data_IF_171640789491
#
_entry.id   IF_171640789491
#
_cell.length_a   1.000
_cell.length_b   1.000
_cell.length_c   1.000
_cell.angle_alpha   90.00
_cell.angle_beta   90.00
_cell.angle_gamma   90.00
#
_symmetry.space_group_name_H-M   'P 1'
#
loop_
_entity.id
_entity.type
_entity.pdbx_description
1 polymer ?
#
# COMPACT_ATOMS: atom_id res chain seq x y z
N UNK A 1 38.00 -49.80 -13.93
CA UNK A 1 37.58 -48.71 -14.33
C UNK A 1 37.93 -47.89 -14.17
N UNK A 2 39.22 -47.29 -14.53
CA UNK A 2 40.14 -45.79 -14.71
C UNK A 2 39.02 -44.63 -15.39
N UNK A 3 39.46 -43.97 -14.16
CA UNK A 3 38.75 -42.27 -14.27
C UNK A 3 39.52 -41.25 -15.02
N UNK A 4 39.36 -40.94 -16.04
CA UNK A 4 40.09 -40.04 -17.25
C UNK A 4 39.90 -38.87 -16.48
N UNK A 5 41.33 -38.44 -15.45
CA UNK A 5 41.16 -36.87 -15.25
C UNK A 5 41.64 -35.78 -16.43
N UNK A 6 40.50 -35.47 -17.58
CA UNK A 6 40.72 -34.38 -18.35
C UNK A 6 41.79 -33.24 -17.52
N UNK A 7 43.03 -32.75 -18.75
CA UNK A 7 44.10 -31.91 -18.22
C UNK A 7 43.20 -30.51 -18.71
N UNK A 8 43.80 -29.48 -17.80
CA UNK A 8 42.94 -27.87 -18.37
C UNK A 8 43.21 -27.25 -19.32
N UNK A 9 44.24 -28.06 -20.17
CA UNK A 9 44.45 -27.60 -21.67
C UNK A 9 43.23 -28.36 -22.71
N UNK A 10 43.25 -29.56 -22.27
CA UNK A 10 41.91 -30.28 -23.14
C UNK A 10 40.71 -29.56 -22.65
N UNK A 11 40.53 -29.11 -21.39
CA UNK A 11 39.20 -28.31 -21.13
C UNK A 11 39.45 -26.94 -21.83
N UNK A 12 40.04 -26.48 -22.01
CA UNK A 12 40.51 -25.17 -23.00
C UNK A 12 40.00 -25.06 -24.33
N UNK A 13 40.69 -26.15 -24.84
CA UNK A 13 40.26 -26.47 -26.59
C UNK A 13 38.81 -27.21 -26.80
N UNK A 14 37.87 -28.29 -25.82
CA UNK A 14 37.15 -27.79 -25.76
C UNK A 14 35.67 -27.09 -25.63
N UNK A 15 36.57 -26.04 -24.73
CA UNK A 15 35.54 -24.86 -24.63
C UNK A 15 35.17 -23.76 -25.74
N UNK A 16 36.90 -23.40 -26.67
CA UNK A 16 36.64 -22.82 -27.82
C UNK A 16 36.07 -23.58 -29.11
N UNK A 17 36.16 -25.05 -28.90
CA UNK A 17 35.70 -25.65 -30.25
C UNK A 17 34.13 -26.00 -29.93
N UNK A 18 33.38 -25.47 -29.29
CA UNK A 18 31.87 -25.83 -28.52
C UNK A 18 31.46 -24.06 -28.53
N UNK A 19 31.78 -23.10 -28.66
CA UNK A 19 31.44 -22.00 -28.87
C UNK A 19 30.51 -21.24 -28.14
N UNK A 20 30.23 -22.06 -26.78
CA UNK A 20 29.59 -22.38 -26.00
C UNK A 20 30.06 -22.44 -24.66
N UNK A 21 30.50 -20.93 -24.31
CA UNK A 21 30.81 -19.96 -22.90
C UNK A 21 28.97 -19.35 -23.04
N UNK A 22 28.44 -19.75 -22.26
CA UNK A 22 27.23 -19.37 -21.12
C UNK A 22 27.56 -18.76 -20.57
N UNK A 23 28.22 -17.30 -20.33
CA UNK A 23 28.65 -16.27 -19.41
C UNK A 23 27.31 -16.70 -18.74
N UNK A 24 27.50 -17.00 -17.54
CA UNK A 24 26.19 -16.61 -16.56
C UNK A 24 26.87 -15.27 -16.51
N UNK A 25 25.70 -14.04 -16.60
CA UNK A 25 25.61 -12.95 -16.65
C UNK A 25 26.63 -12.07 -15.81
N UNK A 26 28.28 -12.04 -16.03
CA UNK A 26 29.01 -11.32 -15.02
C UNK A 26 28.34 -9.94 -15.16
N UNK A 27 27.66 -9.61 -14.08
CA UNK A 27 27.20 -7.83 -13.60
C UNK A 27 28.68 -7.76 -12.91
N UNK A 28 29.54 -6.60 -13.58
CA UNK A 28 30.92 -6.35 -12.87
C UNK A 28 30.69 -5.78 -11.42
N UNK A 29 31.42 -5.75 -10.50
CA UNK A 29 31.35 -5.32 -9.08
C UNK A 29 31.00 -4.05 -9.35
N UNK A 30 31.05 -3.25 -9.87
CA UNK A 30 31.14 -2.31 -10.13
C UNK A 30 29.21 -1.44 -10.59
N UNK A 31 28.82 -2.41 -11.25
CA UNK A 31 27.83 -2.55 -11.92
C UNK A 31 26.61 -2.90 -10.91
N UNK A 32 26.58 -3.79 -10.13
CA UNK A 32 26.04 -4.04 -8.60
C UNK A 32 26.24 -3.11 -7.79
N UNK A 33 27.24 -2.19 -7.70
CA UNK A 33 27.39 -1.18 -6.54
C UNK A 33 26.18 -0.21 -7.12
N UNK A 34 26.92 0.49 -8.46
CA UNK A 34 25.78 1.39 -8.63
C UNK A 34 24.27 1.02 -8.86
N UNK A 35 23.95 -0.33 -9.00
CA UNK A 35 22.16 0.06 -9.35
C UNK A 35 22.35 -0.35 -7.46
N UNK A 36 22.74 -0.85 -6.70
CA UNK A 36 22.57 -1.06 -5.24
C UNK A 36 22.72 0.58 -5.00
N UNK A 37 23.31 1.57 -5.11
CA UNK A 37 23.71 3.02 -5.09
C UNK A 37 22.56 3.64 -5.42
N UNK A 38 21.88 3.43 -6.57
CA UNK A 38 20.50 3.82 -7.01
C UNK A 38 19.32 3.04 -6.30
N UNK A 39 19.24 1.66 -6.16
CA UNK A 39 18.34 1.40 -5.44
C UNK A 39 18.29 2.31 -4.20
N UNK A 40 19.17 2.78 -3.11
CA UNK A 40 19.56 3.56 -1.94
C UNK A 40 18.52 4.69 -2.18
N UNK A 41 19.13 4.88 -3.25
CA UNK A 41 18.49 6.53 -3.38
C UNK A 41 17.26 6.80 -3.59
N UNK A 42 16.38 5.32 -4.35
CA UNK A 42 15.02 5.08 -4.47
C UNK A 42 14.42 4.90 -3.09
N UNK A 43 15.04 4.73 -2.02
CA UNK A 43 14.66 4.76 -0.33
C UNK A 43 12.88 5.54 -0.15
N UNK A 44 11.97 4.84 0.00
CA UNK A 44 11.13 5.25 0.50
C UNK A 44 10.77 5.22 2.00
N UNK A 45 10.12 6.50 2.97
CA UNK A 45 9.72 6.30 3.62
C UNK A 45 8.71 5.66 4.73
N UNK A 46 9.03 4.40 5.60
CA UNK A 46 7.33 4.01 6.15
C UNK A 46 6.30 4.82 6.17
N UNK A 47 5.30 4.11 5.54
CA UNK A 47 4.10 5.00 6.24
C UNK A 47 3.13 4.97 7.33
N UNK A 48 3.72 6.52 7.54
CA UNK A 48 3.67 7.08 8.59
C UNK A 48 2.54 6.48 9.86
N UNK A 49 2.67 5.75 11.28
CA UNK A 49 1.64 5.06 12.04
C UNK A 49 0.50 6.21 12.67
N UNK A 50 -0.57 5.67 12.75
CA UNK A 50 -1.57 6.21 13.31
C UNK A 50 -2.63 4.80 14.36
N UNK A 51 -3.00 5.65 15.28
CA UNK A 51 -3.23 4.94 16.38
C UNK A 51 -4.30 3.41 15.68
N UNK A 52 -4.81 2.71 15.91
CA UNK A 52 -5.88 1.35 16.00
C UNK A 52 -7.25 1.66 16.29
N UNK A 53 -7.31 2.70 17.14
CA UNK A 53 -8.71 3.20 17.51
C UNK A 53 -9.70 1.76 18.11
N UNK A 54 -10.78 2.19 18.73
CA UNK A 54 -11.80 1.26 19.76
C UNK A 54 -12.40 0.45 19.06
N UNK A 55 -12.48 0.87 17.23
CA UNK A 55 -13.27 0.10 16.87
C UNK A 55 -13.17 -1.09 16.14
N UNK A 56 -11.88 -1.73 16.21
CA UNK A 56 -11.42 -2.58 14.79
C UNK A 56 -12.05 -4.14 15.11
N UNK A 57 -12.31 -4.41 14.32
CA UNK A 57 -12.95 -5.84 14.43
C UNK A 57 -12.24 -6.91 13.61
N UNK A 58 -11.95 -8.10 14.09
CA UNK A 58 -11.04 -9.04 13.94
C UNK A 58 -12.14 -9.92 12.39
N UNK A 59 -11.42 -10.04 11.29
CA UNK A 59 -11.94 -11.41 10.81
C UNK A 59 -13.15 -10.83 9.93
N UNK A 60 -13.30 -9.26 9.65
CA UNK A 60 -13.73 -8.83 8.13
C UNK A 60 -13.54 -9.57 6.73
N UNK A 61 -15.24 -9.44 6.22
CA UNK A 61 -15.06 -10.39 4.94
C UNK A 61 -14.12 -10.12 4.49
N UNK A 62 -13.32 -11.16 2.95
CA UNK A 62 -12.81 -10.68 2.05
C UNK A 62 -13.72 -9.92 1.03
N UNK A 63 -13.63 -8.99 0.55
CA UNK A 63 -14.57 -8.24 -0.05
C UNK A 63 -13.35 -7.01 -0.63
N UNK A 64 -13.51 -6.34 -2.21
CA UNK A 64 -13.09 -5.51 -2.44
C UNK A 64 -14.35 -4.27 -2.23
N UNK A 65 -15.79 -4.78 -2.08
CA UNK A 65 -17.03 -3.56 -1.67
C UNK A 65 -17.47 -3.19 -0.50
N UNK A 66 -17.10 -2.32 0.20
CA UNK A 66 -16.94 -1.83 1.71
C UNK A 66 -18.77 -1.64 2.08
N UNK A 67 -19.25 -1.02 0.94
CA UNK A 67 -20.35 -0.63 0.62
C UNK A 67 -21.98 -1.73 0.22
N UNK A 68 -22.66 -1.24 0.73
CA UNK A 68 -23.82 -2.00 -0.04
C UNK A 68 -24.29 -1.33 -1.17
N UNK A 69 -25.19 -1.86 -2.07
CA UNK A 69 -25.63 -1.11 -3.59
C UNK A 69 -26.88 0.04 -2.59
N UNK A 70 -26.96 1.13 -2.67
CA UNK A 70 -28.15 2.36 -2.49
C UNK A 70 -27.41 2.97 -0.89
N UNK A 71 -26.02 2.24 -0.95
CA UNK A 71 -25.75 3.13 0.89
C UNK A 71 -25.65 4.74 0.19
N UNK A 72 -26.21 5.69 1.43
CA UNK A 72 -26.05 7.47 1.49
C UNK A 72 -24.79 7.58 1.70
N UNK A 73 -24.18 8.23 0.58
CA UNK A 73 -23.37 9.06 0.76
C UNK A 73 -22.66 9.29 -0.53
N UNK A 74 -21.43 9.91 -0.63
CA UNK A 74 -20.38 10.40 -1.58
C UNK A 74 -19.88 8.63 -2.53
N UNK A 75 -20.30 8.09 -3.59
CA UNK A 75 -19.14 7.01 -3.57
C UNK A 75 -17.73 7.13 -3.43
N UNK A 76 -16.98 6.44 -3.04
CA UNK A 76 -15.18 6.57 -3.03
C UNK A 76 -14.74 5.53 -3.56
N UNK A 77 -14.11 5.10 -4.61
CA UNK A 77 -13.13 4.00 -4.95
C UNK A 77 -11.89 4.56 -4.30
N UNK A 78 -10.89 4.18 -3.72
CA UNK A 78 -9.97 3.59 -3.26
C UNK A 78 -8.89 2.43 -3.63
N UNK A 79 -7.69 3.50 -4.25
CA UNK A 79 -6.99 2.58 -4.92
C UNK A 79 -5.39 2.84 -4.38
N UNK A 80 -4.14 1.72 -4.25
CA UNK A 80 -2.74 1.86 -3.71
C UNK A 80 -2.03 0.52 -4.12
N UNK A 81 -0.52 0.59 -4.28
CA UNK A 81 0.31 -0.31 -4.04
C UNK A 81 0.77 -0.48 -2.55
N UNK A 82 1.23 -1.58 -2.30
CA UNK A 82 2.01 -1.86 -1.30
C UNK A 82 3.54 -2.43 -1.50
N UNK A 83 4.41 -1.31 -0.84
CA UNK A 83 5.85 -1.39 -1.13
C UNK A 83 6.40 -1.52 0.27
N UNK A 84 7.92 -1.48 -0.45
CA UNK A 84 8.64 -1.90 1.06
C UNK A 84 9.69 -0.31 0.92
N UNK A 85 10.42 -0.37 1.88
CA UNK A 85 11.43 1.52 1.95
C UNK A 85 12.29 0.85 0.94
N UNK A 86 12.85 0.25 0.63
CA UNK A 86 13.70 0.27 -0.88
C UNK A 86 12.87 -0.03 -2.01
N UNK A 87 11.56 0.53 -1.91
CA UNK A 87 10.48 0.29 -3.40
C UNK A 87 10.39 -0.69 -3.77
N UNK A 88 10.50 -2.24 -3.53
CA UNK A 88 10.43 -3.33 -3.69
C UNK A 88 8.66 -3.29 -3.69
N UNK A 89 8.26 -4.44 -4.51
CA UNK A 89 7.05 -4.61 -4.54
C UNK A 89 6.79 -5.55 -3.49
N UNK A 90 5.77 -5.51 -2.46
CA UNK A 90 5.17 -6.42 -1.95
C UNK A 90 3.52 -7.32 -2.54
N UNK A 91 3.68 -8.24 -2.56
CA UNK A 91 2.80 -8.70 -2.94
C UNK A 91 2.17 -9.56 -2.09
N UNK A 92 0.60 -10.45 -1.82
CA UNK A 92 0.29 -10.95 -0.83
C UNK A 92 -0.29 -10.37 0.75
N UNK A 93 0.14 -9.01 0.54
CA UNK A 93 0.32 -8.47 1.84
C UNK A 93 -1.51 -8.51 2.36
N UNK A 94 -1.54 -8.60 3.30
CA UNK A 94 -3.07 -8.16 4.09
C UNK A 94 -3.66 -7.09 4.25
N UNK A 95 -4.49 -6.58 4.21
CA UNK A 95 -4.98 -5.37 4.41
C UNK A 95 -6.29 -5.56 4.85
N UNK A 96 -6.67 -4.87 6.50
CA UNK A 96 -7.41 -4.74 6.76
C UNK A 96 -7.82 -3.78 6.51
N UNK A 97 -9.04 -3.15 6.20
CA UNK A 97 -9.64 -1.80 6.59
C UNK A 97 -11.06 -1.64 6.99
N UNK A 98 -11.31 -0.51 7.76
CA UNK A 98 -12.84 -0.64 8.42
C UNK A 98 -12.96 1.28 8.36
N UNK A 99 -13.99 1.75 8.36
CA UNK A 99 -14.12 2.91 8.29
C UNK A 99 -15.77 3.35 9.03
N UNK A 100 -16.33 4.66 9.40
CA UNK A 100 -17.25 4.33 9.56
C UNK A 100 -18.25 5.03 8.08
N UNK A 101 -19.22 5.32 8.34
CA UNK A 101 -20.78 5.46 7.04
C UNK A 101 -20.37 7.29 6.82
N UNK A 102 -21.07 7.62 6.18
CA UNK A 102 -21.18 8.96 5.27
C UNK A 102 -21.42 9.68 6.66
N UNK A 103 -22.40 9.14 7.57
CA UNK A 103 -22.48 10.20 8.91
C UNK A 103 -21.82 10.13 10.21
N UNK A 104 -20.40 9.13 10.40
CA UNK A 104 -19.67 8.82 11.12
C UNK A 104 -20.05 8.02 11.91
N UNK A 105 -21.35 7.18 11.87
CA UNK A 105 -21.32 6.14 12.34
C UNK A 105 -20.46 4.55 12.51
N UNK A 106 -19.88 4.13 13.08
CA UNK A 106 -19.32 2.71 12.89
C UNK A 106 -20.56 1.57 13.10
N UNK A 107 -20.25 0.56 12.22
CA UNK A 107 -21.35 -0.86 12.33
C UNK A 107 -20.62 -1.48 13.46
N UNK A 108 -21.64 -1.86 14.28
CA UNK A 108 -20.92 -2.60 15.73
C UNK A 108 -21.19 -3.77 15.74
N UNK A 109 -22.78 -3.94 15.18
CA UNK A 109 -22.87 -5.28 15.19
C UNK A 109 -22.27 -6.37 14.03
N UNK A 110 -22.55 -5.57 12.91
CA UNK A 110 -21.97 -6.55 11.34
C UNK A 110 -20.45 -6.14 11.28
N UNK A 111 -20.70 -6.05 9.92
CA UNK A 111 -19.24 -6.22 9.08
C UNK A 111 -19.35 -4.84 7.94
N UNK A 112 -20.67 -3.75 7.70
CA UNK A 112 -20.57 -2.55 6.57
C UNK A 112 -19.31 -1.98 6.61
N UNK A 113 -18.95 -1.32 6.01
CA UNK A 113 -17.73 -1.18 5.51
C UNK A 113 -15.92 -1.15 6.42
N UNK A 114 -16.26 -2.36 6.35
CA UNK A 114 -15.12 -3.17 6.66
C UNK A 114 -14.28 -4.40 5.61
N UNK A 115 -13.53 -4.70 5.51
CA UNK A 115 -12.97 -5.43 4.30
C UNK A 115 -11.12 -5.89 4.59
N UNK A 116 -11.21 -7.11 4.40
CA UNK A 116 -10.29 -7.71 3.97
C UNK A 116 -9.81 -8.01 2.50
N UNK A 117 -8.45 -7.49 2.29
CA UNK A 117 -8.26 -7.16 1.10
C UNK A 117 -6.52 -8.29 1.27
N UNK A 118 -6.19 -8.88 -0.36
CA UNK A 118 -4.60 -9.06 -0.23
C UNK A 118 -4.20 -8.30 -1.92
N UNK A 119 -3.02 -8.07 -1.27
CA UNK A 119 -2.44 -7.39 -2.50
C UNK A 119 -1.97 -8.28 -3.56
N UNK A 120 -2.29 -7.95 -4.96
CA UNK A 120 -1.80 -8.83 -6.26
C UNK A 120 -0.67 -8.54 -6.18
N UNK A 121 -0.11 -9.52 -7.25
CA UNK A 121 1.41 -9.97 -7.66
C UNK A 121 1.90 -8.91 -7.96
N UNK A 122 1.45 -7.61 -8.63
CA UNK A 122 2.24 -5.97 -8.14
C UNK A 122 2.32 -5.35 -6.87
N UNK A 123 1.29 -5.72 -5.73
CA UNK A 123 1.24 -5.42 -4.49
C UNK A 123 0.19 -4.38 -4.83
N UNK A 124 -0.25 -4.22 -5.67
CA UNK A 124 -1.82 -3.61 -6.19
C UNK A 124 -3.00 -3.75 -5.32
N UNK A 125 -4.18 -2.86 -4.46
CA UNK A 125 -5.14 -3.29 -4.03
C UNK A 125 -5.70 -2.02 -4.49
N UNK A 126 -7.21 -2.29 -4.62
CA UNK A 126 -8.60 -1.40 -4.29
C UNK A 126 -10.05 -1.57 -3.84
N UNK A 127 -10.17 -0.93 -3.49
CA UNK A 127 -12.06 -1.41 -3.17
C UNK A 127 -12.84 -0.03 -3.13
N UNK A 128 -13.94 -0.40 -3.03
CA UNK A 128 -15.35 0.51 -3.41
C UNK A 128 -15.61 0.63 -1.98
N UNK A 129 -16.34 1.63 -1.37
CA UNK A 129 -17.08 2.54 -0.61
C UNK A 129 -17.36 3.58 -0.65
N UNK A 130 -18.01 4.48 0.26
CA UNK A 130 -18.80 5.87 0.15
C UNK A 130 -17.83 6.69 1.28
N UNK A 131 -17.44 8.28 0.71
CA UNK A 131 -17.08 8.99 1.92
C UNK A 131 -17.35 8.88 3.22
N UNK A 132 -16.03 8.27 4.09
CA UNK A 132 -16.79 8.58 5.45
C UNK A 132 -17.36 9.69 6.27
N UNK A 133 -17.96 9.87 7.20
CA UNK A 133 -18.43 10.86 7.72
C UNK A 133 -17.28 11.29 8.91
N UNK A 134 -17.74 12.79 9.55
CA UNK A 134 -16.94 13.14 11.06
C UNK A 134 -17.39 11.93 12.08
N UNK A 135 -16.26 11.24 12.56
CA UNK A 135 -16.70 10.62 14.27
C UNK A 135 -16.61 11.70 14.75
N UNK A 136 -17.40 11.52 15.92
CA UNK A 136 -17.19 12.15 17.76
C UNK A 136 -16.13 12.18 17.64
N UNK A 137 -15.45 13.20 18.25
CA UNK A 137 -13.79 13.50 18.04
C UNK A 137 -12.97 12.84 18.03
N UNK A 138 -13.24 13.01 16.27
CA UNK A 138 -12.35 13.61 14.92
C UNK A 138 -12.53 14.57 14.40
N UNK A 139 -11.26 15.80 13.84
CA UNK A 139 -11.30 16.93 13.37
C UNK A 139 -11.89 16.32 11.86
N UNK A 140 -11.39 15.45 11.33
CA UNK A 140 -11.46 14.84 9.98
C UNK A 140 -11.81 13.60 9.60
N UNK A 141 -12.46 13.37 8.48
CA UNK A 141 -12.69 12.04 7.71
C UNK A 141 -11.37 11.05 7.47
N UNK A 142 -11.92 9.67 8.01
CA UNK A 142 -10.73 8.95 7.90
C UNK A 142 -11.20 7.67 7.15
N UNK A 143 -10.16 6.77 7.02
CA UNK A 143 -10.55 5.46 6.84
C UNK A 143 -9.07 4.41 7.62
N UNK A 144 -9.31 3.51 8.22
CA UNK A 144 -8.29 2.81 8.87
C UNK A 144 -7.34 1.69 8.07
N UNK A 145 -6.74 1.35 8.04
CA UNK A 145 -5.91 0.51 7.74
C UNK A 145 -4.39 -0.45 8.84
N UNK A 146 -5.00 -1.81 8.79
CA UNK A 146 -4.24 -2.66 9.34
C UNK A 146 -3.61 -3.71 8.33
N UNK A 147 -2.08 -3.55 7.76
CA UNK A 147 -1.38 -4.14 7.29
C UNK A 147 -0.41 -4.98 7.48
N UNK A 148 -0.59 -6.56 6.82
CA UNK A 148 0.48 -7.61 7.17
C UNK A 148 1.26 -8.00 6.09
N UNK A 149 2.19 -8.14 6.34
CA UNK A 149 2.99 -9.04 5.24
C UNK A 149 4.14 -10.21 5.53
N UNK A 150 4.69 -10.93 4.98
CA UNK A 150 5.51 -12.43 5.49
C UNK A 150 6.76 -11.37 5.56
N UNK A 151 7.55 -11.30 6.44
CA UNK A 151 8.89 -10.48 6.34
C UNK A 151 9.00 -9.02 6.56
N UNK A 152 7.97 -8.40 6.51
CA UNK A 152 7.72 -6.66 7.19
C UNK A 152 6.96 -6.68 7.91
N UNK A 153 7.40 -5.72 9.14
CA UNK A 153 6.63 -5.14 10.20
C UNK A 153 4.94 -4.78 9.66
N UNK A 154 4.38 -4.88 10.83
CA UNK A 154 3.03 -4.41 10.71
C UNK A 154 2.41 -2.93 10.72
N UNK A 155 2.00 -2.34 9.75
CA UNK A 155 1.53 -0.93 9.77
C UNK A 155 -0.13 -1.11 10.73
N UNK A 156 -0.18 0.07 10.74
CA UNK A 156 -1.33 1.02 11.68
C UNK A 156 -1.32 2.19 11.49
N UNK A 157 -2.01 2.28 10.14
CA UNK A 157 -2.20 3.78 9.64
C UNK A 157 -3.51 4.11 9.51
N UNK A 158 -4.24 5.50 9.30
CA UNK A 158 -5.08 6.03 8.60
C UNK A 158 -4.75 6.87 7.44
N UNK A 159 -5.64 7.10 6.69
CA UNK A 159 -5.74 7.82 4.88
C UNK A 159 -6.85 8.68 5.63
N UNK A 160 -6.24 10.33 5.42
CA UNK A 160 -6.85 11.16 4.98
C UNK A 160 -7.72 11.70 3.98
N UNK A 161 -8.47 12.58 3.94
CA UNK A 161 -8.85 13.42 2.74
C UNK A 161 -8.83 14.64 2.22
N UNK A 162 -8.35 15.30 1.79
CA UNK A 162 -7.65 17.11 1.50
C UNK A 162 -9.24 17.53 1.44
N UNK A 163 -10.19 16.81 0.41
CA UNK A 163 -11.09 17.23 0.70
C UNK A 163 -12.08 17.92 1.99
N UNK A 164 -11.33 17.43 2.71
CA UNK A 164 -12.24 17.60 4.29
C UNK A 164 -11.83 19.31 4.91
N UNK A 165 -13.10 20.00 5.38
CA UNK A 165 -13.10 21.56 5.27
C UNK A 165 -11.63 21.57 6.30
N UNK A 166 -11.26 21.07 6.88
CA UNK A 166 -9.90 20.93 8.25
C UNK A 166 -8.84 21.55 7.16
N UNK A 167 -8.47 21.09 6.01
CA UNK A 167 -7.58 21.30 5.52
C UNK A 167 -7.53 22.08 4.11
N UNK A 168 -8.61 22.45 3.75
CA UNK A 168 -8.51 23.62 2.86
C UNK A 168 -8.53 23.35 1.77
N UNK A 169 -8.82 22.42 1.30
CA UNK A 169 -8.31 21.46 -0.28
C UNK A 169 -6.88 21.24 0.03
N UNK A 170 -5.90 21.80 1.36
CA UNK A 170 -4.46 21.48 0.73
C UNK A 170 -4.28 20.38 1.43
N UNK A 171 -3.63 18.91 1.54
CA UNK A 171 -2.60 18.50 2.37
C UNK A 171 -2.04 18.87 3.22
N UNK A 172 -1.18 19.79 3.41
CA UNK A 172 -0.23 20.25 4.04
C UNK A 172 -0.80 21.27 5.01
N UNK A 173 -1.56 21.44 5.03
CA UNK A 173 -2.52 22.40 5.64
C UNK A 173 -3.10 21.90 6.87
N UNK A 174 -3.57 22.71 8.19
CA UNK A 174 -4.19 22.29 8.99
C UNK A 174 -3.40 21.12 10.03
N UNK A 175 -2.99 20.01 9.39
CA UNK A 175 -2.97 18.61 9.35
C UNK A 175 -2.86 18.50 11.08
N UNK A 176 -1.76 19.08 11.30
CA UNK A 176 -2.03 19.13 13.01
C UNK A 176 -2.67 19.32 13.68
N UNK A 177 -4.42 20.17 13.22
CA UNK A 177 -4.99 20.19 13.99
C UNK A 177 -6.15 18.62 14.51
N UNK A 178 -5.58 17.68 13.80
CA UNK A 178 -6.15 16.61 13.95
C UNK A 178 -5.11 15.89 14.98
N UNK A 179 -5.56 15.78 16.39
CA UNK A 179 -4.38 15.37 17.07
C UNK A 179 -3.83 13.72 16.80
N UNK A 180 -4.06 13.30 15.89
CA UNK A 180 -3.41 11.70 15.33
C UNK A 180 -3.04 11.77 14.27
N UNK A 181 -2.99 12.68 13.51
CA UNK A 181 -2.78 12.76 12.50
C UNK A 181 -0.99 13.68 12.13
N UNK A 182 0.48 12.40 12.94
CA UNK A 182 1.58 13.17 13.04
C UNK A 182 2.26 13.89 11.56
N UNK A 183 1.65 13.08 10.43
CA UNK A 183 2.68 13.52 8.69
C UNK A 183 1.22 13.93 8.05
N UNK A 184 1.45 14.71 7.20
CA UNK A 184 0.43 15.29 5.97
C UNK A 184 0.49 14.14 4.95
N UNK A 185 1.62 13.70 4.70
CA UNK A 185 1.47 12.43 3.90
C UNK A 185 0.38 11.57 4.16
N UNK A 186 -0.49 11.55 5.02
CA UNK A 186 -1.40 10.54 5.38
C UNK A 186 -2.32 11.45 4.42
N UNK A 187 -2.61 12.80 4.58
CA UNK A 187 -3.55 13.20 3.96
C UNK A 187 -3.66 13.25 2.36
N UNK A 188 -4.72 12.60 1.75
CA UNK A 188 -4.33 12.39 -0.04
C UNK A 188 -5.23 13.54 -0.77
N UNK A 189 -4.95 14.09 -1.74
CA UNK A 189 -6.12 14.05 -2.35
C UNK A 189 -6.86 13.51 -3.28
N UNK A 190 -8.15 14.20 -3.16
CA UNK A 190 -9.14 13.17 -3.64
C UNK A 190 -9.57 14.10 -5.30
N UNK A 191 -10.26 12.94 -6.31
CA UNK A 191 -10.30 13.37 -7.56
C UNK A 191 -11.73 13.23 -8.08
N UNK A 192 -12.58 13.86 -7.41
CA UNK A 192 -14.06 14.47 -7.57
C UNK A 192 -14.42 14.27 -9.16
N UNK A 193 -15.26 13.27 -9.66
CA UNK A 193 -15.94 13.06 -11.31
C UNK A 193 -17.35 12.68 -11.12
N UNK A 194 -17.77 12.88 -12.22
CA UNK A 194 -19.39 12.98 -12.46
C UNK A 194 -19.66 14.05 -13.04
N UNK A 195 -20.88 14.01 -13.03
CA UNK A 195 -21.69 15.21 -13.16
C UNK A 195 -22.48 16.08 -11.20
N UNK A 196 -22.93 17.11 -11.18
CA UNK A 196 -23.58 17.92 -10.17
C UNK A 196 -24.55 17.06 -9.21
N UNK A 197 -24.93 16.13 -9.88
CA UNK A 197 -26.33 15.23 -9.71
C UNK A 197 -25.95 13.59 -9.30
N UNK A 198 -24.42 13.11 -9.92
CA UNK A 198 -23.83 11.96 -9.70
C UNK A 198 -22.12 12.42 -9.37
N UNK A 199 -21.70 12.38 -8.34
CA UNK A 199 -20.52 12.92 -7.86
C UNK A 199 -19.71 11.45 -7.61
N UNK A 200 -18.99 11.08 -8.06
CA UNK A 200 -17.93 10.14 -7.18
C UNK A 200 -16.15 10.68 -7.21
N UNK A 201 -16.18 10.26 -5.81
CA UNK A 201 -14.18 10.57 -5.50
C UNK A 201 -13.52 8.95 -5.63
N UNK A 202 -12.56 9.37 -5.74
CA UNK A 202 -11.22 8.95 -5.98
C UNK A 202 -10.10 9.45 -5.36
N UNK A 203 -9.52 8.38 -4.60
CA UNK A 203 -8.33 8.39 -4.01
C UNK A 203 -6.97 7.48 -4.15
N UNK A 204 -5.66 7.71 -4.35
CA UNK A 204 -4.72 6.64 -4.03
C UNK A 204 -4.09 6.98 -3.07
N UNK A 205 -3.86 5.91 -2.29
CA UNK A 205 -3.19 5.70 -1.44
C UNK A 205 -2.01 4.41 -1.16
N UNK A 206 -0.47 4.77 -1.86
CA UNK A 206 0.40 3.87 -1.43
C UNK A 206 0.72 3.51 0.11
N UNK A 207 1.21 2.22 0.30
CA UNK A 207 1.66 1.97 1.41
C UNK A 207 3.36 1.26 1.61
N UNK A 208 3.49 2.01 2.64
CA UNK A 208 5.20 1.43 2.33
C UNK A 208 5.56 0.80 3.69
N UNK A 209 6.12 -0.52 3.89
CA UNK A 209 6.48 -1.22 4.45
C UNK A 209 7.73 -1.63 4.82
N UNK A 210 8.03 -1.26 6.38
CA UNK A 210 9.11 -1.56 7.04
C UNK A 210 9.68 -3.39 6.77
N UNK A 211 10.97 -3.53 6.58
CA UNK A 211 11.34 -4.77 6.74
C UNK A 211 11.79 -5.44 7.68
N UNK A 212 11.65 -6.65 8.36
CA UNK A 212 12.11 -6.96 9.92
C UNK A 212 13.31 -7.22 9.83
#
# INVERSE_FOLDING_TARGET
MNSLRLGRREILQKCLALGSLTILSAAFPSELIAAWEEREKLARKPTPWNELGPFYKKSAPHTASLRAPGDPGIPLSVSGQVLDVRGDIVPEAKLEIWQTDHLGHYDLDGYRYRATLISDAGGKYSFDSVMPGHYPDRVCQHIHYLVTAPGHKTITTQLYFATDPVFEGDPGRNFSREPLLASAELVRPVVLRGDPKNVFADVNFELVMERL
#
